data_IF_239103312830
#
_entry.id   IF_239103312830
#
_cell.length_a   1.000
_cell.length_b   1.000
_cell.length_c   1.000
_cell.angle_alpha   90.00
_cell.angle_beta   90.00
_cell.angle_gamma   90.00
#
_symmetry.space_group_name_H-M   'P 1'
#
loop_
_entity.id
_entity.type
_entity.pdbx_description
1 polymer ?
#
# COMPACT_ATOMS: atom_id res chain seq x y z
N UNK A 1 -8.34 -9.62 21.42
CA UNK A 1 -7.71 -8.38 20.73
C UNK A 1 -6.56 -8.52 19.51
N UNK A 2 -6.67 -8.74 18.76
CA UNK A 2 -6.01 -9.59 17.71
C UNK A 2 -6.40 -9.64 16.20
N UNK A 3 -7.11 -8.52 16.19
CA UNK A 3 -7.91 -8.63 14.65
C UNK A 3 -7.76 -7.74 13.53
N UNK A 4 -6.86 -6.71 13.50
CA UNK A 4 -6.54 -6.04 12.46
C UNK A 4 -4.73 -5.67 12.49
N UNK A 5 -4.26 -6.18 13.21
CA UNK A 5 -2.44 -6.21 13.25
C UNK A 5 -1.73 -7.56 12.39
N UNK A 6 -2.60 -8.57 12.11
CA UNK A 6 -2.05 -9.62 11.21
C UNK A 6 -2.02 -9.31 9.67
N UNK A 7 -2.45 -7.84 9.20
CA UNK A 7 -2.52 -7.89 7.86
C UNK A 7 -1.12 -7.74 7.46
N UNK A 8 -0.35 -6.17 7.85
CA UNK A 8 1.26 -5.90 7.74
C UNK A 8 1.57 -5.73 8.87
N UNK A 9 2.32 -6.02 10.06
CA UNK A 9 3.13 -5.66 11.19
C UNK A 9 3.64 -4.15 11.04
N UNK A 10 3.43 -3.30 11.81
CA UNK A 10 3.55 -1.84 11.80
C UNK A 10 5.26 -1.56 11.69
N UNK A 11 6.08 -2.18 12.32
CA UNK A 11 7.49 -2.50 12.28
C UNK A 11 7.67 -2.22 10.41
N UNK A 12 7.41 -3.09 9.95
CA UNK A 12 7.50 -3.51 8.45
C UNK A 12 7.00 -2.31 7.53
N UNK A 13 6.43 -1.69 7.88
CA UNK A 13 6.00 -0.33 7.28
C UNK A 13 6.71 0.55 7.14
N UNK A 14 7.42 0.76 8.09
CA UNK A 14 8.58 1.37 8.51
C UNK A 14 9.99 1.10 7.64
N UNK A 15 9.83 0.16 7.39
CA UNK A 15 11.44 -0.01 6.24
C UNK A 15 10.97 -0.49 5.02
N UNK A 16 9.60 -0.84 4.75
CA UNK A 16 8.80 -0.87 3.18
C UNK A 16 8.70 0.37 2.78
N UNK A 17 9.25 0.72 1.00
CA UNK A 17 8.47 1.47 0.17
C UNK A 17 8.21 1.40 -0.80
N UNK A 18 7.51 2.87 -1.75
CA UNK A 18 7.07 1.87 -2.75
C UNK A 18 7.91 1.50 -3.99
N UNK A 19 7.33 0.18 -4.78
CA UNK A 19 8.51 -0.14 -5.55
C UNK A 19 8.41 0.43 -6.57
N UNK A 20 8.14 1.41 -6.94
CA UNK A 20 8.66 2.03 -8.12
C UNK A 20 9.72 3.12 -7.91
N UNK A 21 10.60 2.63 -9.02
CA UNK A 21 11.92 3.00 -8.40
C UNK A 21 11.98 4.84 -8.64
N UNK A 22 11.22 5.71 -9.65
CA UNK A 22 11.12 6.91 -9.17
C UNK A 22 10.14 7.68 -7.79
N UNK A 23 9.48 6.86 -7.33
CA UNK A 23 9.06 7.54 -6.05
C UNK A 23 9.56 6.75 -5.43
N UNK A 24 9.12 5.62 -3.89
CA UNK A 24 9.88 4.85 -3.53
C UNK A 24 9.38 5.68 -2.14
N UNK A 25 8.46 6.68 -2.35
CA UNK A 25 7.61 7.05 -1.08
C UNK A 25 7.04 6.23 0.15
N UNK A 26 6.47 6.97 0.92
CA UNK A 26 5.93 5.91 2.29
C UNK A 26 4.85 5.69 2.04
N UNK A 27 4.40 4.40 2.47
CA UNK A 27 3.27 3.29 2.11
C UNK A 27 2.30 3.35 3.54
N UNK A 28 0.84 3.64 3.47
CA UNK A 28 0.07 3.48 4.53
C UNK A 28 -0.79 2.13 3.88
N UNK A 29 -0.98 1.62 5.25
CA UNK A 29 -1.78 0.58 5.07
C UNK A 29 -3.38 0.95 5.06
N UNK A 30 -3.95 0.95 4.28
CA UNK A 30 -5.71 1.27 4.44
C UNK A 30 -6.72 -0.23 4.68
N UNK A 31 -6.29 -0.60 6.06
CA UNK A 31 -7.25 -1.90 6.27
C UNK A 31 -8.61 -2.46 6.09
N UNK A 32 -9.34 -1.09 5.41
CA UNK A 32 -10.80 -0.79 5.35
C UNK A 32 -10.57 -1.98 3.89
N UNK A 33 -9.84 -1.58 3.23
CA UNK A 33 -9.88 -1.87 1.62
C UNK A 33 -8.92 -2.99 1.33
N UNK A 34 -8.23 -3.02 2.19
CA UNK A 34 -6.78 -3.93 2.29
C UNK A 34 -5.91 -3.75 1.29
N UNK A 35 -5.65 -2.53 1.28
CA UNK A 35 -4.25 -2.02 0.07
C UNK A 35 -3.02 -1.59 0.93
N UNK A 36 -2.16 -1.53 0.51
CA UNK A 36 -1.41 -0.21 0.77
C UNK A 36 -1.10 0.72 -0.24
N UNK A 37 -1.07 1.78 0.47
CA UNK A 37 -1.49 3.43 -0.49
C UNK A 37 -0.08 4.32 -0.57
N UNK A 38 0.72 4.55 -1.78
CA UNK A 38 1.71 5.10 -1.98
C UNK A 38 1.32 6.57 -1.35
N UNK A 39 1.70 7.30 -0.23
CA UNK A 39 1.22 8.70 -0.23
C UNK A 39 1.87 9.47 -1.42
N UNK A 40 2.89 8.87 -1.88
CA UNK A 40 3.72 10.32 -3.25
C UNK A 40 3.19 10.28 -4.51
N UNK A 41 2.65 8.52 -5.06
CA UNK A 41 1.93 8.61 -6.10
C UNK A 41 1.27 8.17 -6.21
N UNK A 42 -0.07 7.89 -5.38
CA UNK A 42 -1.69 7.52 -4.97
C UNK A 42 -1.83 6.30 -5.71
N UNK A 43 -0.83 5.07 -5.99
CA UNK A 43 -1.07 3.78 -6.33
C UNK A 43 -1.47 2.78 -5.33
N UNK A 44 -2.22 2.06 -5.53
CA UNK A 44 -2.66 0.86 -4.28
C UNK A 44 -2.33 -0.08 -4.26
N UNK A 45 -1.50 -1.05 -3.61
CA UNK A 45 -1.09 -2.79 -4.14
C UNK A 45 -2.08 -3.10 -3.12
N UNK A 46 -2.84 -4.06 -3.77
CA UNK A 46 -3.55 -5.12 -3.07
C UNK A 46 -3.00 -6.03 -2.42
N UNK A 47 -3.56 -6.33 -0.63
CA UNK A 47 -3.27 -7.30 -0.18
C UNK A 47 -3.75 -8.86 -0.29
N UNK A 48 -3.23 -9.93 -0.86
CA UNK A 48 -4.00 -11.10 -0.91
C UNK A 48 -3.46 -12.23 -0.21
N UNK A 49 -4.64 -12.95 0.76
CA UNK A 49 -3.88 -13.82 1.94
C UNK A 49 -3.23 -13.36 2.68
N UNK A 50 -3.27 -11.75 3.28
CA UNK A 50 -2.62 -11.19 4.48
C UNK A 50 -1.23 -10.88 3.69
N UNK A 51 -0.97 -11.46 2.67
CA UNK A 51 0.45 -10.87 1.79
C UNK A 51 0.20 -9.52 0.67
N UNK A 52 1.07 -8.70 0.47
CA UNK A 52 1.15 -7.60 -0.39
C UNK A 52 1.25 -7.82 -1.02
N UNK A 53 0.66 -7.47 -2.68
CA UNK A 53 1.31 -7.70 -3.84
C UNK A 53 1.94 -6.14 -4.34
N UNK A 54 3.02 -6.11 -3.93
CA UNK A 54 3.72 -5.01 -4.25
C UNK A 54 4.44 -4.97 -5.79
N UNK A 55 3.76 -5.49 -6.85
CA UNK A 55 3.78 -5.42 -8.16
C UNK A 55 3.54 -3.88 -8.88
N UNK A 56 3.63 -3.47 -9.93
CA UNK A 56 3.64 -2.15 -10.55
C UNK A 56 2.61 -2.74 -11.40
N UNK A 57 2.04 -3.69 -12.02
CA UNK A 57 1.64 -3.81 -12.62
C UNK A 57 0.03 -4.51 -12.34
N UNK A 58 0.17 -4.97 -10.65
CA UNK A 58 -1.37 -5.40 -10.42
C UNK A 58 -1.60 -4.01 -9.35
N UNK A 59 -1.14 -3.10 -9.12
CA UNK A 59 -1.19 -1.77 -8.54
C UNK A 59 -2.01 -1.08 -9.60
N UNK A 60 -3.71 -0.49 -8.58
CA UNK A 60 -4.35 0.11 -9.35
C UNK A 60 -4.13 1.59 -9.14
N UNK A 61 -3.75 1.88 -10.21
CA UNK A 61 -2.95 3.69 -10.17
C UNK A 61 -4.54 4.42 -9.58
N UNK A 62 -3.69 5.92 -9.27
CA UNK A 62 -4.66 6.97 -8.88
C UNK A 62 -5.73 7.11 -10.05
N UNK A 63 -6.95 7.02 -9.59
CA UNK A 63 -7.74 7.73 -10.29
C UNK A 63 -7.91 9.13 -10.29
N UNK A 64 -8.04 10.03 -11.77
CA UNK A 64 -8.08 11.29 -11.61
C UNK A 64 -8.22 12.08 -10.72
N UNK A 65 -9.36 11.80 -9.97
CA UNK A 65 -10.40 12.04 -9.60
C UNK A 65 -10.07 12.21 -7.50
N UNK A 66 -9.15 12.66 -7.16
CA UNK A 66 -8.32 12.22 -6.12
C UNK A 66 -7.35 13.80 -6.21
N UNK A 67 -7.23 14.63 -6.41
CA UNK A 67 -6.64 15.90 -6.69
C UNK A 67 -7.45 17.06 -6.61
N UNK A 68 -8.51 17.08 -5.96
CA UNK A 68 -9.23 18.79 -5.78
C UNK A 68 -9.69 18.19 -4.11
#
# INVERSE_FOLDING_TARGET
>A
MAERQELVPQWLLEILCCPVPECRGDLELRADIERLVCKKCGRRYPIRNGIPVMLIEEAELPTSEGQL
#
